data_IF_647790050084
#
_entry.id   IF_647790050084
#
_cell.length_a   1.000
_cell.length_b   1.000
_cell.length_c   1.000
_cell.angle_alpha   90.00
_cell.angle_beta   90.00
_cell.angle_gamma   90.00
#
_symmetry.space_group_name_H-M   'P 1'
#
loop_
_entity.id
_entity.type
_entity.pdbx_description
1 polymer ?
#
# COMPACT_ATOMS: atom_id res chain seq x y z
N UNK A 1 26.41 5.90 7.94
CA UNK A 1 27.82 6.34 7.08
C UNK A 1 27.98 5.27 6.35
N UNK A 2 28.55 5.76 4.99
CA UNK A 2 29.56 4.15 4.34
C UNK A 2 30.43 3.40 5.14
N UNK A 3 30.51 1.89 5.07
CA UNK A 3 31.30 0.88 6.01
C UNK A 3 32.73 1.89 6.44
N UNK A 4 32.80 2.19 7.64
CA UNK A 4 34.24 3.03 7.93
C UNK A 4 35.04 2.01 7.66
N UNK A 5 35.92 2.71 7.31
CA UNK A 5 37.28 1.35 6.17
C UNK A 5 37.75 0.71 7.45
N UNK A 6 37.92 -0.99 7.15
CA UNK A 6 38.37 -2.02 7.90
C UNK A 6 36.71 -2.56 8.80
N UNK A 7 35.25 -1.95 8.76
CA UNK A 7 34.47 -2.49 9.28
C UNK A 7 33.81 -4.16 8.45
N UNK A 8 33.79 -4.90 8.77
CA UNK A 8 33.47 -6.05 8.08
C UNK A 8 31.75 -5.89 7.50
N UNK A 9 31.57 -5.82 6.67
CA UNK A 9 30.18 -5.86 6.22
C UNK A 9 29.10 -7.19 7.29
N UNK A 10 28.10 -6.94 7.72
CA UNK A 10 26.99 -7.91 8.35
C UNK A 10 25.68 -8.27 7.34
N UNK A 11 25.49 -7.27 6.82
CA UNK A 11 24.27 -7.74 5.18
C UNK A 11 25.06 -7.45 4.21
N UNK A 12 24.16 -8.18 3.16
CA UNK A 12 24.90 -8.18 1.75
C UNK A 12 23.31 -8.25 0.70
N UNK A 13 23.03 -7.23 -0.04
CA UNK A 13 21.74 -7.19 -0.49
C UNK A 13 22.55 -7.58 -2.17
N UNK A 14 21.58 -8.93 -2.70
CA UNK A 14 22.19 -9.06 -3.88
C UNK A 14 21.02 -9.12 -5.18
N UNK A 15 21.00 -8.43 -6.22
CA UNK A 15 20.17 -8.11 -7.66
C UNK A 15 20.67 -9.02 -7.99
N UNK A 16 19.43 -9.92 -9.01
CA UNK A 16 19.16 -10.58 -9.95
C UNK A 16 20.75 -10.82 -11.36
N UNK A 17 20.65 -9.30 -11.12
CA UNK A 17 21.55 -9.00 -12.97
C UNK A 17 23.30 -9.07 -12.10
N UNK A 18 23.01 -9.39 -10.77
CA UNK A 18 24.78 -9.81 -9.64
C UNK A 18 24.92 -8.41 -9.50
N UNK A 19 24.30 -7.89 -9.81
CA UNK A 19 24.79 -6.49 -8.86
C UNK A 19 24.73 -6.48 -7.33
N UNK A 20 26.15 -6.48 -6.33
CA UNK A 20 25.89 -6.30 -5.09
C UNK A 20 26.14 -4.95 -4.35
N UNK A 21 25.78 -5.13 -2.99
CA UNK A 21 25.94 -3.89 -2.39
C UNK A 21 25.73 -4.41 -0.63
N UNK A 22 27.16 -4.28 -0.06
CA UNK A 22 27.64 -4.36 1.52
C UNK A 22 27.10 -3.65 2.24
N UNK A 23 26.74 -3.98 3.32
CA UNK A 23 26.25 -3.11 4.28
C UNK A 23 26.51 -3.53 5.73
N UNK A 24 25.90 -2.95 6.75
CA UNK A 24 25.31 -3.34 8.08
C UNK A 24 24.34 -3.38 8.29
N UNK A 25 23.76 -4.48 8.73
CA UNK A 25 22.51 -5.41 8.90
C UNK A 25 22.12 -4.95 10.16
N UNK A 26 20.96 -4.95 10.29
CA UNK A 26 20.13 -4.71 11.87
C UNK A 26 18.67 -5.31 11.07
N UNK A 27 17.94 -5.61 12.64
CA UNK A 27 16.30 -6.32 12.50
C UNK A 27 17.07 -8.02 12.78
N UNK A 28 16.21 -8.90 12.39
CA UNK A 28 16.45 -10.36 12.16
C UNK A 28 18.09 -10.43 11.41
N UNK A 29 18.60 -11.75 11.88
CA UNK A 29 18.68 -12.72 10.98
C UNK A 29 17.96 -13.25 9.87
N UNK A 30 19.12 -13.49 8.53
CA UNK A 30 19.01 -14.61 7.56
C UNK A 30 18.31 -14.45 6.48
N UNK A 31 18.21 -14.98 5.82
CA UNK A 31 18.24 -14.59 3.84
C UNK A 31 16.41 -14.01 3.79
N UNK A 32 15.97 -13.07 2.78
CA UNK A 32 14.85 -13.10 2.00
C UNK A 32 14.67 -12.90 0.59
N UNK A 33 14.17 -12.79 -0.28
CA UNK A 33 14.22 -13.00 -1.33
C UNK A 33 12.82 -11.56 -1.76
N UNK A 34 12.67 -10.82 -2.51
CA UNK A 34 11.67 -10.07 -2.93
C UNK A 34 11.75 -9.56 -4.22
N UNK A 35 10.48 -8.64 -4.53
CA UNK A 35 10.81 -7.20 -5.77
C UNK A 35 11.31 -5.72 -4.77
N UNK A 36 12.47 -5.51 -5.39
CA UNK A 36 12.95 -4.47 -4.64
C UNK A 36 12.23 -3.05 -5.13
N UNK A 37 11.79 -2.35 -4.14
CA UNK A 37 10.89 -0.79 -4.84
C UNK A 37 12.02 0.03 -4.19
N UNK A 38 11.44 1.33 -4.60
CA UNK A 38 11.92 2.50 -3.62
C UNK A 38 10.70 3.56 -2.99
N UNK A 39 10.85 3.97 -2.21
CA UNK A 39 10.08 4.84 -1.42
C UNK A 39 10.42 6.06 -1.45
N UNK A 40 9.67 7.40 -1.48
CA UNK A 40 10.10 8.68 -1.36
C UNK A 40 10.05 9.67 -0.71
N UNK A 41 8.82 8.80 0.46
CA UNK A 41 8.57 9.65 1.54
C UNK A 41 9.46 10.27 2.66
N UNK A 42 9.55 11.44 3.04
CA UNK A 42 10.31 11.81 4.30
C UNK A 42 9.92 10.97 5.38
N UNK A 43 8.84 10.75 5.65
CA UNK A 43 8.10 10.24 7.26
C UNK A 43 7.58 9.20 7.33
N UNK A 44 6.98 7.79 8.25
CA UNK A 44 6.10 7.23 7.99
C UNK A 44 7.06 5.99 7.84
N UNK A 45 8.24 5.64 7.98
CA UNK A 45 8.88 4.47 7.90
C UNK A 45 8.16 2.99 8.58
N UNK A 46 7.46 3.25 9.20
CA UNK A 46 7.01 2.53 10.16
C UNK A 46 5.81 1.69 9.86
N UNK A 47 4.58 2.86 9.11
CA UNK A 47 3.61 2.92 8.67
C UNK A 47 4.34 1.92 7.07
N UNK A 48 4.74 2.30 6.27
CA UNK A 48 5.44 2.16 4.91
C UNK A 48 5.68 0.48 5.12
N UNK A 49 6.59 -0.05 6.05
CA UNK A 49 6.94 -1.27 6.67
C UNK A 49 5.89 -2.36 7.05
N UNK A 50 4.94 -1.70 7.92
CA UNK A 50 3.33 -2.45 8.15
C UNK A 50 1.92 -2.13 6.59
N UNK A 51 2.59 -1.17 5.57
CA UNK A 51 1.40 -1.63 4.77
C UNK A 51 1.24 -2.70 3.88
N UNK A 52 0.14 -3.47 3.82
CA UNK A 52 0.15 -5.04 3.45
C UNK A 52 0.69 -4.67 1.64
N UNK A 53 0.23 -3.04 0.98
CA UNK A 53 0.32 -3.19 -0.38
C UNK A 53 1.93 -3.45 -0.75
N UNK A 54 2.98 -3.41 0.03
CA UNK A 54 4.26 -4.01 0.23
C UNK A 54 4.72 -5.20 0.49
N UNK A 55 3.56 -6.11 0.29
CA UNK A 55 3.45 -7.77 0.69
C UNK A 55 4.23 -7.95 -0.79
N UNK A 56 5.68 -8.88 -0.29
CA UNK A 56 6.39 -9.57 -1.66
C UNK A 56 7.58 -8.06 -1.88
N UNK A 57 7.87 -7.35 -1.24
CA UNK A 57 8.73 -6.33 -1.98
C UNK A 57 9.42 -5.79 -0.61
N UNK A 58 10.93 -5.46 -0.77
CA UNK A 58 11.85 -4.87 -0.21
C UNK A 58 12.17 -3.77 -0.31
N UNK A 59 11.93 -2.76 0.86
CA UNK A 59 11.26 -0.90 0.27
C UNK A 59 12.81 -0.50 0.30
N UNK A 60 13.61 0.00 -0.43
CA UNK A 60 14.26 0.90 -0.46
C UNK A 60 14.14 2.42 -0.07
N UNK A 61 14.48 3.34 0.88
CA UNK A 61 13.89 4.09 1.72
C UNK A 61 15.26 5.59 1.06
N UNK A 62 15.02 6.62 0.43
CA UNK A 62 15.34 7.20 -0.23
C UNK A 62 15.45 8.41 0.84
N UNK A 63 15.20 8.95 2.15
CA UNK A 63 15.08 9.57 2.85
C UNK A 63 16.33 8.92 3.73
N UNK A 64 17.46 9.60 3.74
CA UNK A 64 18.33 9.45 4.29
C UNK A 64 18.65 9.16 6.41
N UNK A 65 17.73 9.53 6.78
CA UNK A 65 17.78 9.75 7.88
C UNK A 65 16.25 8.94 8.73
N UNK A 66 16.55 7.48 9.55
CA UNK A 66 15.07 6.29 9.20
C UNK A 66 15.85 5.98 10.75
N UNK A 67 14.77 5.95 11.58
CA UNK A 67 14.46 5.86 12.82
C UNK A 67 14.63 7.03 13.79
N UNK A 68 14.75 7.74 13.80
CA UNK A 68 14.44 9.22 14.14
C UNK A 68 13.34 9.32 15.43
N UNK A 69 12.37 8.68 14.99
CA UNK A 69 10.86 8.76 14.81
C UNK A 69 10.86 7.78 16.63
N UNK A 70 11.45 6.51 16.34
CA UNK A 70 11.60 5.15 17.02
C UNK A 70 10.69 4.61 16.50
N UNK A 71 9.96 3.45 17.11
CA UNK A 71 8.46 2.94 16.48
C UNK A 71 7.28 3.22 17.87
N UNK A 72 5.93 2.98 17.54
CA UNK A 72 5.00 2.95 18.73
C UNK A 72 4.10 2.28 17.80
N UNK A 73 3.21 1.75 18.72
CA UNK A 73 1.78 0.91 18.26
C UNK A 73 0.73 1.56 17.46
N UNK A 74 0.80 3.30 17.50
CA UNK A 74 -0.18 3.91 16.74
C UNK A 74 0.13 3.80 15.57
N UNK A 75 1.44 3.96 14.86
CA UNK A 75 1.64 3.77 13.61
C UNK A 75 1.69 2.95 12.49
N UNK A 76 1.05 1.83 13.40
CA UNK A 76 0.98 0.30 12.61
C UNK A 76 -0.22 0.40 11.74
N UNK A 77 0.09 -0.15 10.47
CA UNK A 77 -1.07 0.33 9.42
C UNK A 77 -1.72 -1.46 9.55
N UNK A 78 -1.18 -2.36 10.14
CA UNK A 78 -1.12 -3.75 10.67
C UNK A 78 -0.39 -4.24 11.63
N UNK A 79 -0.98 -5.33 12.05
CA UNK A 79 -0.41 -5.88 13.47
C UNK A 79 1.17 -5.85 12.96
N UNK A 80 1.49 -6.92 11.91
CA UNK A 80 2.43 -7.30 11.78
C UNK A 80 3.21 -6.87 10.67
N UNK A 81 4.67 -5.96 10.29
CA UNK A 81 5.42 -5.78 9.02
C UNK A 81 4.73 -6.63 8.11
N UNK A 82 4.43 -6.47 6.71
CA UNK A 82 4.37 -7.25 5.56
C UNK A 82 5.52 -6.99 4.36
N UNK A 83 5.95 -5.81 4.48
CA UNK A 83 7.52 -5.71 3.92
C UNK A 83 8.11 -6.86 3.84
N UNK A 84 9.11 -7.18 2.90
CA UNK A 84 10.03 -8.20 3.48
C UNK A 84 11.27 -7.77 3.98
N UNK A 85 12.08 -6.82 3.54
CA UNK A 85 12.55 -6.18 3.91
C UNK A 85 12.70 -4.96 3.88
N UNK A 86 14.06 -3.90 4.47
CA UNK A 86 14.17 -2.65 4.67
C UNK A 86 15.70 -2.44 4.67
N UNK A 87 15.42 -1.30 3.28
CA UNK A 87 17.48 -0.91 2.45
C UNK A 87 17.09 0.37 2.99
N UNK A 88 18.35 1.20 3.75
CA UNK A 88 18.36 2.68 4.32
C UNK A 88 19.86 2.88 4.01
N UNK A 89 19.82 4.75 4.04
CA UNK A 89 21.34 4.99 3.59
C UNK A 89 22.29 4.77 5.11
N UNK A 90 21.41 5.45 5.64
CA UNK A 90 22.51 5.57 7.12
C UNK A 90 21.81 4.36 8.58
N UNK A 91 22.75 3.97 9.34
CA UNK A 91 22.76 3.24 10.26
C UNK A 91 21.31 3.82 11.05
N UNK A 92 19.69 3.38 11.36
CA UNK A 92 19.05 3.91 12.46
C UNK A 92 19.84 4.69 13.54
N UNK A 93 18.91 5.75 13.59
CA UNK A 93 19.43 6.68 14.92
C UNK A 93 18.61 6.04 16.28
N UNK A 94 19.91 6.73 16.81
CA UNK A 94 18.44 6.78 18.39
C UNK A 94 17.41 7.83 18.62
N UNK A 95 16.39 6.55 18.79
CA UNK A 95 14.88 7.77 18.63
C UNK A 95 15.02 9.00 19.56
N UNK A 96 14.46 10.23 19.24
CA UNK A 96 15.04 11.45 19.44
C UNK A 96 13.43 12.53 19.89
N UNK A 97 12.12 11.36 19.76
CA UNK A 97 10.90 11.74 19.09
C UNK A 97 9.95 11.35 20.49
N UNK A 98 9.11 12.11 21.32
CA UNK A 98 7.99 11.72 22.08
C UNK A 98 7.06 10.54 21.84
N UNK A 99 7.05 10.46 21.17
CA UNK A 99 6.16 9.09 20.67
C UNK A 99 6.64 7.93 21.05
N UNK A 100 8.09 7.53 20.52
CA UNK A 100 8.94 6.81 20.55
C UNK A 100 8.36 5.49 21.80
N UNK A 101 8.14 4.70 21.89
CA UNK A 101 7.98 3.15 22.49
C UNK A 101 9.27 2.18 22.69
N UNK A 102 9.97 2.24 21.25
CA UNK A 102 11.29 1.53 21.25
C UNK A 102 12.09 1.74 20.02
N UNK A 103 12.96 1.07 19.67
CA UNK A 103 13.84 1.40 18.67
C UNK A 103 13.53 0.55 17.03
N UNK A 104 13.94 0.58 16.39
CA UNK A 104 13.71 0.25 14.96
C UNK A 104 14.33 -1.49 14.80
N UNK A 105 15.32 -0.95 14.89
CA UNK A 105 16.11 -2.39 14.87
C UNK A 105 15.15 -3.49 15.60
N UNK A 106 15.00 -3.03 16.79
CA UNK A 106 14.70 -4.31 17.77
C UNK A 106 13.37 -4.82 17.35
N UNK A 107 11.99 -3.03 16.98
CA UNK A 107 11.30 -3.74 16.26
C UNK A 107 10.84 -4.45 15.61
N UNK A 108 12.17 -4.67 14.30
CA UNK A 108 12.21 -5.56 13.28
C UNK A 108 12.90 -7.06 13.74
N UNK A 109 13.78 -6.81 14.32
CA UNK A 109 13.83 -8.05 15.00
C UNK A 109 12.91 -9.03 15.14
N UNK A 110 12.58 -8.47 16.33
CA UNK A 110 11.24 -9.42 16.89
C UNK A 110 9.60 -9.58 16.16
N UNK A 111 10.00 -9.08 15.06
CA UNK A 111 9.24 -9.58 13.47
C UNK A 111 9.81 -9.97 12.67
N UNK A 112 10.77 -10.24 13.21
CA UNK A 112 11.43 -11.58 11.51
C UNK A 112 11.77 -10.55 10.44
N UNK A 113 12.00 -9.48 10.31
CA UNK A 113 12.35 -8.59 8.96
C UNK A 113 13.96 -8.11 9.44
N UNK A 114 14.33 -8.23 8.31
CA UNK A 114 15.88 -8.27 7.64
C UNK A 114 16.04 -6.72 7.09
N UNK A 115 16.88 -5.89 7.50
CA UNK A 115 17.36 -4.50 7.08
C UNK A 115 18.66 -4.29 7.01
N UNK A 116 19.25 -3.52 6.16
CA UNK A 116 20.18 -3.04 5.50
C UNK A 116 20.56 -1.75 5.34
N UNK A 117 21.56 -0.98 6.57
CA UNK A 117 22.22 0.20 6.08
C UNK A 117 23.70 0.24 5.59
N UNK A 118 24.11 1.25 5.53
CA UNK A 118 25.15 2.37 4.79
C UNK A 118 24.89 2.27 3.34
N UNK A 119 23.99 1.76 2.83
CA UNK A 119 23.56 1.44 1.28
C UNK A 119 23.69 2.87 0.50
N UNK A 120 24.56 3.22 -0.89
CA UNK A 120 24.51 4.10 -1.80
C UNK A 120 22.96 3.91 -2.22
N UNK A 121 21.98 4.67 -1.33
CA UNK A 121 20.62 4.36 -1.84
C UNK A 121 19.92 5.12 -3.07
N UNK A 122 20.47 6.42 -3.39
CA UNK A 122 20.57 7.20 -4.39
C UNK A 122 21.37 6.33 -5.95
N UNK A 123 22.36 5.46 -6.01
CA UNK A 123 22.96 4.36 -6.92
C UNK A 123 22.08 3.85 -7.02
N UNK A 124 20.90 3.17 -5.78
CA UNK A 124 20.00 1.84 -6.05
C UNK A 124 18.64 2.39 -6.39
N UNK A 125 18.43 3.75 -6.11
CA UNK A 125 16.98 4.18 -6.44
C UNK A 125 17.58 4.47 -8.76
N UNK A 126 18.61 4.96 -8.65
CA UNK A 126 18.86 4.99 -10.20
C UNK A 126 18.67 3.76 -10.88
N UNK A 127 19.22 2.43 -10.50
CA UNK A 127 19.27 1.65 -11.06
C UNK A 127 18.17 0.94 -11.01
N UNK A 128 16.68 1.11 -10.25
CA UNK A 128 15.85 0.74 -10.27
C UNK A 128 15.09 1.66 -11.03
N UNK A 129 15.20 2.94 -11.24
CA UNK A 129 14.46 4.09 -12.15
C UNK A 129 14.36 3.64 -13.69
N UNK A 130 16.20 2.98 -14.00
CA UNK A 130 16.61 2.62 -15.10
C UNK A 130 16.34 1.55 -16.07
N UNK A 131 16.00 0.80 -15.13
CA UNK A 131 16.21 -0.90 -15.64
C UNK A 131 14.64 -1.28 -15.15
N UNK A 132 14.21 -1.12 -14.01
CA UNK A 132 12.43 -1.29 -13.55
C UNK A 132 13.24 -1.88 -12.42
N UNK A 133 11.69 -2.28 -11.79
CA UNK A 133 11.90 -3.28 -10.27
C UNK A 133 12.51 -4.77 -10.30
N UNK A 134 14.22 -4.62 -9.80
CA UNK A 134 14.62 -6.00 -10.01
C UNK A 134 14.39 -6.65 -8.38
N UNK A 135 14.53 -7.75 -9.01
CA UNK A 135 14.45 -9.30 -7.91
C UNK A 135 15.63 -9.21 -7.29
N UNK A 136 15.61 -9.44 -5.59
CA UNK A 136 16.93 -9.31 -4.47
C UNK A 136 16.73 -10.27 -3.69
N UNK A 137 18.01 -10.63 -3.49
CA UNK A 137 17.82 -10.85 -1.87
C UNK A 137 18.85 -10.41 -1.22
N UNK A 138 18.16 -9.84 0.07
CA UNK A 138 18.88 -9.13 1.03
C UNK A 138 19.13 -10.25 2.26
N UNK A 139 20.54 -10.44 3.11
CA UNK A 139 20.60 -11.49 3.95
C UNK A 139 21.21 -10.63 5.14
N UNK A 140 21.07 -11.10 6.24
CA UNK A 140 22.05 -10.30 7.74
C UNK A 140 22.63 -11.51 8.17
N UNK A 141 23.78 -11.41 8.09
CA UNK A 141 24.76 -12.73 9.16
C UNK A 141 25.64 -11.89 9.64
N UNK A 142 25.81 -11.99 11.16
CA UNK A 142 26.83 -11.07 12.12
C UNK A 142 28.25 -11.09 11.82
N UNK A 143 28.22 -12.43 11.56
CA UNK A 143 29.53 -12.88 11.34
C UNK A 143 30.57 -12.48 9.89
N UNK A 144 29.17 -11.97 8.87
CA UNK A 144 29.56 -11.37 7.67
C UNK A 144 29.87 -12.24 6.78
N UNK A 145 29.73 -13.43 6.58
CA UNK A 145 30.11 -14.44 5.72
C UNK A 145 28.93 -14.72 4.74
N UNK A 146 28.97 -14.38 3.41
CA UNK A 146 28.15 -14.62 2.53
C UNK A 146 28.25 -15.50 1.03
N UNK A 147 27.29 -16.25 1.08
CA UNK A 147 27.57 -17.03 -0.56
C UNK A 147 26.94 -15.97 -1.64
N UNK A 148 27.52 -15.20 -2.26
CA UNK A 148 27.24 -14.21 -3.04
C UNK A 148 26.69 -14.83 -4.24
N UNK A 149 26.92 -16.02 -4.62
CA UNK A 149 26.37 -16.80 -5.88
C UNK A 149 25.13 -17.24 -5.40
N UNK A 150 24.82 -17.57 -4.50
CA UNK A 150 23.83 -18.36 -3.83
C UNK A 150 22.78 -17.25 -3.70
N UNK A 151 22.75 -16.30 -3.07
CA UNK A 151 21.77 -15.15 -3.00
C UNK A 151 21.36 -14.49 -4.28
N UNK A 152 22.72 -14.28 -5.49
CA UNK A 152 22.47 -14.03 -6.67
C UNK A 152 21.35 -15.30 -7.07
N UNK A 153 21.48 -16.13 -7.45
CA UNK A 153 20.45 -17.50 -7.41
C UNK A 153 19.31 -17.38 -6.74
N UNK A 154 18.75 -17.12 -5.46
CA UNK A 154 17.70 -17.03 -4.88
C UNK A 154 17.28 -16.21 -5.36
N UNK A 155 17.59 -14.53 -5.62
CA UNK A 155 17.41 -13.61 -6.09
C UNK A 155 16.43 -13.96 -7.72
N UNK A 156 17.05 -14.98 -8.39
CA UNK A 156 17.08 -14.62 -9.85
C UNK A 156 15.35 -15.89 -9.91
N UNK A 157 15.83 -16.52 -9.00
CA UNK A 157 14.37 -17.63 -8.51
C UNK A 157 13.47 -16.99 -7.85
N UNK A 158 13.42 -15.53 -7.61
CA UNK A 158 12.05 -15.27 -7.41
C UNK A 158 11.26 -14.77 -7.95
N UNK A 159 9.80 -15.83 -8.33
CA UNK A 159 8.97 -15.11 -9.41
C UNK A 159 8.77 -13.84 -10.19
N UNK A 160 8.53 -12.79 -9.08
CA UNK A 160 8.27 -11.85 -9.49
C UNK A 160 6.78 -11.55 -8.50
N UNK A 161 6.16 -10.27 -9.07
CA UNK A 161 4.84 -9.95 -8.62
C UNK A 161 3.49 -10.13 -9.47
N UNK A 162 4.13 -10.64 -10.51
CA UNK A 162 3.31 -11.02 -11.70
C UNK A 162 2.13 -11.89 -11.53
N UNK A 163 0.98 -12.07 -11.99
CA UNK A 163 0.49 -13.75 -11.26
C UNK A 163 0.30 -13.92 -10.38
N UNK A 164 0.49 -13.04 -9.49
CA UNK A 164 0.90 -13.79 -7.73
C UNK A 164 -0.60 -13.05 -7.17
N UNK A 165 -1.45 -13.66 -6.88
CA UNK A 165 -2.45 -13.48 -5.85
C UNK A 165 -2.16 -13.09 -4.07
N UNK A 166 -1.53 -11.90 -3.57
CA UNK A 166 -1.00 -11.83 -2.31
C UNK A 166 -2.37 -11.02 -1.86
N UNK A 167 -3.30 -10.88 -2.43
CA UNK A 167 -4.38 -10.41 -1.13
C UNK A 167 -4.93 -11.27 -0.31
N UNK A 168 -5.48 -12.81 -1.06
CA UNK A 168 -5.30 -13.38 -0.45
C UNK A 168 -4.78 -13.92 1.39
N UNK A 169 -3.51 -13.59 0.87
CA UNK A 169 -2.23 -14.17 2.10
C UNK A 169 -2.23 -12.65 3.34
N UNK A 170 -2.96 -11.64 2.54
CA UNK A 170 -2.94 -10.77 3.90
C UNK A 170 -4.37 -9.89 4.45
N UNK A 171 -5.52 -10.61 3.51
CA UNK A 171 -6.93 -10.59 4.59
C UNK A 171 -7.48 -11.12 5.47
N UNK A 172 -8.42 -10.30 5.95
CA UNK A 172 -8.89 -10.77 7.65
C UNK A 172 -9.47 -12.13 6.89
N UNK A 173 -9.14 -13.33 8.08
CA UNK A 173 -9.57 -14.64 8.28
C UNK A 173 -10.84 -14.74 8.19
N UNK A 174 -11.64 -13.70 9.22
CA UNK A 174 -12.89 -13.41 9.47
C UNK A 174 -13.42 -12.17 9.34
N UNK A 175 -14.65 -11.85 9.01
CA UNK A 175 -15.43 -10.50 9.08
C UNK A 175 -15.13 -9.99 10.72
N UNK A 176 -15.33 -8.87 10.23
CA UNK A 176 -15.04 -8.10 11.72
C UNK A 176 -15.70 -6.46 11.60
N UNK A 177 -16.35 -5.83 12.69
CA UNK A 177 -16.70 -4.55 12.62
C UNK A 177 -15.74 -3.66 12.80
N UNK A 178 -15.74 -2.20 12.48
CA UNK A 178 -14.65 -1.51 12.60
C UNK A 178 -15.44 -0.13 13.26
N UNK A 179 -14.53 0.41 14.45
CA UNK A 179 -15.10 1.86 14.72
C UNK A 179 -13.90 2.82 15.20
N UNK A 180 -12.80 2.43 15.46
CA UNK A 180 -11.89 3.17 15.76
C UNK A 180 -11.71 4.22 14.41
N UNK A 181 -11.68 5.68 15.16
CA UNK A 181 -11.88 6.54 14.09
C UNK A 181 -10.31 7.45 13.74
N UNK A 182 -10.03 8.27 12.95
CA UNK A 182 -8.51 8.67 12.87
C UNK A 182 -8.12 9.58 13.91
N UNK A 183 -6.84 9.55 14.18
CA UNK A 183 -6.44 10.11 15.43
C UNK A 183 -6.43 11.31 15.42
N UNK A 184 -6.51 12.21 16.69
CA UNK A 184 -7.18 13.69 16.43
C UNK A 184 -6.17 14.11 18.06
N UNK A 185 -5.44 15.21 17.81
CA UNK A 185 -4.50 15.40 18.94
C UNK A 185 -6.05 16.25 20.21
N UNK A 186 -5.81 16.23 21.70
CA UNK A 186 -4.76 15.56 22.23
C UNK A 186 -5.09 14.34 22.99
N UNK A 187 -6.62 13.46 21.89
CA UNK A 187 -7.51 12.16 22.41
C UNK A 187 -7.29 11.14 21.49
N UNK A 188 -6.10 11.19 20.58
CA UNK A 188 -5.17 10.21 19.88
C UNK A 188 -6.33 8.98 19.04
N UNK A 189 -6.34 8.14 18.94
CA UNK A 189 -7.72 7.34 18.32
C UNK A 189 -9.07 7.28 19.04
N UNK A 190 -10.04 7.65 18.73
CA UNK A 190 -11.36 8.13 19.36
C UNK A 190 -12.49 6.91 18.71
N UNK A 191 -13.27 6.08 19.49
CA UNK A 191 -14.50 5.21 18.80
C UNK A 191 -15.64 6.22 18.26
N UNK A 192 -15.82 5.53 17.41
CA UNK A 192 -17.14 6.35 16.53
C UNK A 192 -18.45 5.47 17.54
N UNK A 193 -19.44 6.62 17.72
CA UNK A 193 -20.63 6.95 18.73
C UNK A 193 -21.98 6.84 18.30
N UNK A 194 -22.03 7.41 17.12
CA UNK A 194 -23.08 7.31 15.98
C UNK A 194 -22.56 7.48 14.56
N UNK A 195 -22.77 6.16 13.77
CA UNK A 195 -23.19 6.34 12.46
C UNK A 195 -24.41 6.11 11.76
N UNK A 196 -24.08 7.11 10.34
CA UNK A 196 -25.44 7.61 9.66
C UNK A 196 -25.38 6.39 8.77
N UNK A 197 -24.04 5.64 8.48
CA UNK A 197 -24.60 4.41 7.12
C UNK A 197 -23.60 3.49 7.24
N UNK A 198 -24.52 2.10 6.58
CA UNK A 198 -23.59 0.91 6.98
C UNK A 198 -22.95 0.73 5.74
N UNK A 199 -21.42 0.48 5.64
CA UNK A 199 -20.69 0.52 4.83
C UNK A 199 -20.13 -1.22 4.58
N UNK A 200 -20.02 -2.13 4.12
CA UNK A 200 -18.95 -3.06 3.95
C UNK A 200 -17.70 -2.93 2.85
N UNK A 201 -16.83 -3.33 4.05
CA UNK A 201 -15.32 -2.81 3.20
C UNK A 201 -15.25 -4.23 3.07
N UNK A 202 -14.58 -5.00 1.17
CA UNK A 202 -13.77 -5.98 1.31
C UNK A 202 -12.63 -5.58 1.58
N UNK A 203 -11.35 -6.38 2.02
CA UNK A 203 -10.08 -6.31 2.80
C UNK A 203 -9.27 -7.18 1.45
N UNK A 204 -8.89 -6.69 0.85
CA UNK A 204 -7.98 -7.12 -0.29
C UNK A 204 -6.58 -6.98 0.36
N UNK A 205 -6.29 -6.65 1.82
CA UNK A 205 -5.08 -6.19 2.53
C UNK A 205 -5.37 -4.43 3.19
N UNK A 206 -6.04 -4.16 3.95
CA UNK A 206 -6.97 -2.85 4.19
C UNK A 206 -5.58 -2.51 5.45
N UNK A 207 -5.03 -1.29 4.86
CA UNK A 207 -4.81 -0.55 6.07
C UNK A 207 -6.15 -0.19 7.13
N UNK A 208 -5.48 -0.35 8.41
CA UNK A 208 -6.18 0.60 9.21
C UNK A 208 -6.08 1.87 9.27
N UNK A 209 -5.84 2.71 9.16
CA UNK A 209 -6.40 3.91 8.35
C UNK A 209 -6.97 4.25 7.12
N UNK A 210 -7.18 3.58 6.12
CA UNK A 210 -8.23 3.72 5.50
C UNK A 210 -10.00 3.79 6.52
N UNK A 211 -9.70 2.28 7.36
CA UNK A 211 -10.74 2.10 8.41
C UNK A 211 -11.51 3.04 8.72
N UNK A 212 -10.12 3.89 9.53
CA UNK A 212 -10.32 5.17 10.34
C UNK A 212 -11.07 6.11 9.64
N UNK A 213 -10.23 6.86 8.50
CA UNK A 213 -11.48 7.31 7.59
C UNK A 213 -12.54 7.02 7.30
N UNK A 214 -13.11 5.59 6.81
CA UNK A 214 -14.52 5.78 6.97
C UNK A 214 -15.31 5.95 7.84
N UNK A 215 -14.43 5.10 8.96
CA UNK A 215 -15.41 5.44 10.62
C UNK A 215 -15.78 7.24 11.05
N UNK A 216 -14.63 7.81 10.59
CA UNK A 216 -14.70 8.78 10.77
C UNK A 216 -15.40 10.19 9.95
N UNK A 217 -16.26 9.41 8.24
CA UNK A 217 -16.90 10.04 7.53
C UNK A 217 -18.27 9.85 8.21
N UNK A 218 -18.59 8.71 9.52
CA UNK A 218 -19.52 8.44 9.41
C UNK A 218 -20.06 7.16 8.94
N UNK A 219 -19.42 6.40 8.70
CA UNK A 219 -19.79 4.73 8.56
C UNK A 219 -19.61 3.95 9.57
N UNK A 220 -21.01 3.32 9.67
CA UNK A 220 -20.75 1.63 10.59
C UNK A 220 -19.94 0.65 9.44
N UNK A 221 -18.64 0.50 9.61
CA UNK A 221 -17.98 -0.34 8.55
C UNK A 221 -17.63 -1.81 9.20
N UNK A 222 -18.53 -2.40 8.34
CA UNK A 222 -18.03 -3.98 8.12
C UNK A 222 -17.01 -4.74 7.35
N UNK A 223 -15.94 -5.44 7.87
CA UNK A 223 -14.84 -5.76 7.13
C UNK A 223 -15.59 -7.01 6.53
N UNK A 224 -15.03 -7.79 5.54
CA UNK A 224 -14.97 -9.11 5.08
C UNK A 224 -14.18 -9.64 4.11
N UNK A 225 -13.43 -10.44 4.17
CA UNK A 225 -12.52 -10.84 3.64
C UNK A 225 -12.61 -10.84 1.93
N UNK A 226 -11.54 -10.82 1.45
CA UNK A 226 -11.19 -10.81 -0.28
C UNK A 226 -12.24 -11.62 -1.22
N UNK A 227 -12.52 -13.09 -0.34
CA UNK A 227 -12.80 -14.06 -0.89
C UNK A 227 -14.43 -14.04 -0.92
N UNK A 228 -15.13 -12.79 -0.49
CA UNK A 228 -16.43 -12.73 -0.16
C UNK A 228 -17.04 -12.42 -1.23
N UNK A 229 -18.52 -13.56 -1.44
CA UNK A 229 -19.06 -13.03 -2.37
C UNK A 229 -20.20 -12.03 -2.88
N UNK A 230 -21.01 -11.72 -3.69
CA UNK A 230 -21.95 -10.39 -3.92
C UNK A 230 -22.93 -11.19 -2.90
N UNK A 231 -23.32 -12.31 -2.58
CA UNK A 231 -24.33 -12.67 -1.08
C UNK A 231 -24.07 -12.14 -0.16
N UNK A 232 -22.46 -12.38 0.36
CA UNK A 232 -22.29 -11.78 1.75
C UNK A 232 -22.41 -10.40 1.73
N UNK A 233 -22.11 -9.92 0.36
CA UNK A 233 -21.79 -8.05 1.24
C UNK A 233 -23.41 -7.48 1.14
N UNK A 234 -24.64 -8.27 0.41
CA UNK A 234 -25.83 -7.59 0.25
C UNK A 234 -26.75 -8.54 1.15
N UNK A 235 -25.71 -9.95 2.23
CA UNK A 235 -26.88 -10.03 3.09
C UNK A 235 -26.48 -8.97 4.39
N UNK A 236 -25.66 -8.46 4.24
CA UNK A 236 -25.80 -6.97 5.18
C UNK A 236 -26.45 -5.92 5.16
N UNK A 237 -26.83 -6.02 3.91
CA UNK A 237 -27.69 -4.54 3.79
C UNK A 237 -27.23 -3.31 3.65
N UNK A 238 -25.92 -3.16 3.08
CA UNK A 238 -25.29 -1.97 3.18
C UNK A 238 -25.75 -0.73 2.42
N UNK A 239 -25.41 0.78 2.88
CA UNK A 239 -25.69 1.54 2.24
C UNK A 239 -24.70 1.73 1.06
N UNK A 240 -23.49 1.42 1.17
CA UNK A 240 -22.35 1.71 0.64
C UNK A 240 -21.42 0.50 0.00
N UNK A 241 -20.56 0.12 -0.69
CA UNK A 241 -19.52 -0.97 -0.96
C UNK A 241 -17.98 -0.06 -1.13
N UNK A 242 -16.83 -0.48 -0.14
CA UNK A 242 -15.96 -0.01 -0.53
C UNK A 242 -15.18 -1.13 -0.83
N UNK A 243 -14.04 -0.88 -1.32
CA UNK A 243 -12.80 -1.90 -2.35
C UNK A 243 -11.55 -1.29 -1.90
N UNK A 244 -11.17 -2.14 -0.86
CA UNK A 244 -9.51 -1.53 -0.30
C UNK A 244 -8.72 -1.70 -1.18
N UNK A 245 -7.24 -1.03 -0.71
CA UNK A 245 -6.00 -1.27 -1.46
C UNK A 245 -5.25 -2.63 -0.95
N UNK A 246 -4.22 -3.14 -1.85
CA UNK A 246 -4.26 -4.47 -1.13
C UNK A 246 -2.19 -4.61 -2.48
N UNK A 247 -2.16 -6.19 -1.84
CA UNK A 247 -0.77 -6.34 -2.67
C UNK A 247 -1.19 -7.45 -4.09
N UNK A 248 -0.23 -7.03 -4.42
CA UNK A 248 -0.37 -8.55 -5.56
C UNK A 248 -0.39 -8.13 -7.21
N UNK A 249 -0.77 -8.87 -8.17
CA UNK A 249 -1.53 -8.52 -9.41
C UNK A 249 -2.66 -8.10 -9.43
N UNK A 250 -3.20 -7.56 -9.75
CA UNK A 250 -5.13 -7.20 -9.86
C UNK A 250 -6.02 -8.36 -10.72
N UNK A 251 -4.53 -9.11 -11.81
CA UNK A 251 -5.57 -9.84 -12.77
C UNK A 251 -5.15 -11.31 -12.19
N UNK A 252 -4.70 -11.46 -10.81
CA UNK A 252 -4.81 -12.65 -10.12
C UNK A 252 -6.05 -12.47 -9.19
N UNK A 253 -6.05 -11.59 -8.63
CA UNK A 253 -7.07 -11.38 -7.78
C UNK A 253 -8.53 -10.91 -8.25
N UNK A 254 -8.23 -10.25 -9.11
CA UNK A 254 -9.59 -10.05 -10.12
C UNK A 254 -10.40 -11.22 -10.46
N UNK A 255 -10.13 -12.79 -10.51
CA UNK A 255 -10.43 -13.99 -10.27
C UNK A 255 -11.86 -14.54 -9.72
N UNK A 256 -11.57 -13.66 -8.51
CA UNK A 256 -13.11 -13.88 -7.66
C UNK A 256 -13.55 -12.26 -7.54
N UNK A 257 -12.88 -11.14 -6.98
CA UNK A 257 -13.00 -9.76 -7.11
C UNK A 257 -14.01 -9.23 -8.03
N UNK A 258 -13.71 -9.78 -9.17
CA UNK A 258 -14.78 -8.81 -10.44
C UNK A 258 -15.56 -9.89 -10.59
N UNK A 259 -16.25 -11.15 -10.45
CA UNK A 259 -17.59 -11.37 -10.71
C UNK A 259 -18.22 -11.03 -9.55
N UNK A 260 -17.41 -10.98 -8.07
CA UNK A 260 -18.45 -10.25 -6.65
C UNK A 260 -18.53 -8.86 -7.12
N UNK A 261 -17.72 -8.23 -7.31
CA UNK A 261 -18.36 -6.33 -7.88
C UNK A 261 -19.50 -6.67 -8.98
N UNK A 262 -18.81 -6.84 -9.99
CA UNK A 262 -19.82 -7.29 -11.38
C UNK A 262 -21.74 -7.86 -11.18
N UNK A 263 -21.71 -8.60 -10.06
CA UNK A 263 -22.86 -9.07 -9.56
C UNK A 263 -23.56 -8.03 -8.81
N UNK A 264 -22.97 -7.19 -8.02
CA UNK A 264 -23.19 -6.35 -6.72
C UNK A 264 -23.41 -4.92 -7.93
N UNK A 265 -22.82 -4.73 -8.55
CA UNK A 265 -23.34 -3.37 -9.82
C UNK A 265 -24.52 -4.02 -10.65
N UNK A 266 -25.15 -5.18 -10.95
CA UNK A 266 -26.05 -5.66 -11.55
C UNK A 266 -27.60 -5.72 -10.58
N UNK A 267 -27.25 -5.57 -9.03
CA UNK A 267 -28.48 -6.52 -8.34
C UNK A 267 -28.48 -4.39 -7.64
N UNK A 268 -27.85 -3.38 -7.37
CA UNK A 268 -27.72 -2.23 -6.26
C UNK A 268 -27.28 -1.38 -7.15
N UNK A 269 -27.55 -0.20 -7.03
CA UNK A 269 -27.26 0.87 -7.07
C UNK A 269 -26.87 2.01 -6.27
N UNK A 270 -26.28 1.07 -4.94
CA UNK A 270 -25.26 1.23 -3.60
C UNK A 270 -24.19 2.22 -4.43
N UNK A 271 -23.50 3.23 -3.50
CA UNK A 271 -22.25 3.99 -4.10
C UNK A 271 -21.23 2.76 -4.03
N UNK A 272 -20.38 2.92 -5.08
CA UNK A 272 -18.84 2.47 -4.72
C UNK A 272 -17.65 3.18 -4.75
N UNK A 273 -16.76 2.91 -3.78
CA UNK A 273 -15.35 3.47 -3.63
C UNK A 273 -14.45 2.83 -3.48
N UNK A 274 -13.45 2.14 -4.27
CA UNK A 274 -12.23 1.75 -4.09
C UNK A 274 -11.16 2.53 -4.48
N UNK A 275 -10.36 1.90 -3.32
CA UNK A 275 -8.79 2.41 -3.33
C UNK A 275 -7.15 1.25 -3.70
N UNK A 276 -6.56 2.40 -4.16
CA UNK A 276 -5.39 1.22 -5.40
C UNK A 276 -5.68 0.00 -5.93
N UNK A 277 -5.84 -0.65 -4.84
CA UNK A 277 -5.92 -2.43 -5.71
C UNK A 277 -7.53 -2.06 -5.93
N UNK A 278 -8.65 -1.64 -5.18
CA UNK A 278 -9.50 -1.91 -5.24
C UNK A 278 -10.20 -0.72 -6.17
N UNK A 279 -9.72 0.11 -6.77
CA UNK A 279 -9.36 0.78 -8.17
C UNK A 279 -9.59 -0.03 -9.10
N UNK A 280 -8.22 -0.86 -9.16
CA UNK A 280 -8.03 -2.05 -10.48
C UNK A 280 -8.92 -2.91 -10.60
N UNK A 281 -9.46 -3.24 -9.13
CA UNK A 281 -10.71 -4.49 -9.39
C UNK A 281 -11.82 -3.76 -9.74
N UNK A 282 -12.19 -2.39 -9.51
CA UNK A 282 -13.69 -1.98 -10.10
C UNK A 282 -13.13 -1.57 -11.55
N UNK A 283 -11.68 -0.95 -12.06
CA UNK A 283 -11.59 -0.81 -13.67
C UNK A 283 -11.69 -2.24 -13.83
N UNK A 284 -11.30 -3.40 -13.77
CA UNK A 284 -11.55 -4.73 -14.66
C UNK A 284 -12.84 -5.27 -14.10
N UNK A 285 -13.88 -4.79 -13.24
CA UNK A 285 -15.27 -5.49 -12.88
C UNK A 285 -15.92 -4.47 -14.55
N UNK A 286 -15.37 -3.38 -14.53
CA UNK A 286 -16.06 -2.69 -15.27
C UNK A 286 -15.39 -2.94 -16.87
N UNK A 287 -14.77 -3.52 -17.25
CA UNK A 287 -14.00 -4.14 -18.29
C UNK A 287 -12.70 -3.46 -19.24
N UNK A 288 -12.50 -2.54 -18.32
CA UNK A 288 -10.86 -2.15 -18.61
C UNK A 288 -9.71 -2.97 -18.43
N UNK A 289 -8.42 -2.59 -19.03
CA UNK A 289 -7.36 -3.60 -18.60
C UNK A 289 -6.67 -3.08 -17.24
N UNK A 290 -5.85 -3.68 -16.77
CA UNK A 290 -4.57 -3.48 -15.95
C UNK A 290 -3.33 -3.71 -16.72
N UNK A 291 -2.06 -3.26 -16.27
CA UNK A 291 -0.78 -3.12 -16.71
C UNK A 291 0.15 -2.60 -15.67
N UNK A 292 1.44 -3.99 -16.11
CA UNK A 292 2.36 -3.73 -14.98
C UNK A 292 3.33 -2.49 -15.26
N UNK A 293 3.66 -1.70 -14.35
CA UNK A 293 4.51 -0.62 -13.96
C UNK A 293 5.90 -0.47 -14.25
N UNK A 294 6.81 -0.08 -14.97
CA UNK A 294 8.21 -0.33 -15.51
C UNK A 294 8.99 -0.09 -13.41
N UNK A 295 9.02 0.77 -12.97
CA UNK A 295 9.04 1.09 -11.77
C UNK A 295 8.07 0.94 -10.43
N UNK A 296 6.80 1.42 -11.05
CA UNK A 296 5.86 1.27 -9.64
C UNK A 296 5.86 3.13 -9.21
N UNK A 297 5.01 3.85 -8.72
CA UNK A 297 4.58 4.92 -7.80
C UNK A 297 4.60 4.77 -6.05
N UNK A 298 5.74 5.06 -5.74
CA UNK A 298 5.65 4.61 -4.22
C UNK A 298 6.38 6.13 -3.42
N UNK A 299 5.69 6.50 -2.26
CA UNK A 299 5.94 7.70 -1.90
C UNK A 299 5.10 9.03 -1.66
N UNK A 300 5.33 10.08 -0.65
CA UNK A 300 3.90 10.56 -0.44
C UNK A 300 3.83 12.04 -0.52
N UNK A 301 4.50 12.49 -2.40
CA UNK A 301 4.70 13.72 -3.49
C UNK A 301 4.39 13.68 -4.21
N UNK A 302 3.44 12.79 -4.95
CA UNK A 302 2.95 12.81 -6.02
C UNK A 302 1.66 13.38 -6.09
N UNK A 303 2.24 14.75 -7.65
CA UNK A 303 1.27 15.52 -7.72
C UNK A 303 -0.02 14.75 -8.79
N UNK A 304 -1.33 14.36 -8.62
CA UNK A 304 -1.91 14.10 -9.65
C UNK A 304 -3.07 15.19 -9.54
N UNK A 305 -3.51 15.27 -10.67
CA UNK A 305 -4.44 16.01 -11.56
C UNK A 305 -5.95 15.63 -11.70
N UNK A 306 -6.80 16.43 -10.89
CA UNK A 306 -8.41 16.33 -11.28
C UNK A 306 -8.53 16.82 -12.36
N UNK A 307 -9.31 16.11 -13.25
CA UNK A 307 -9.82 16.34 -14.59
C UNK A 307 -10.81 17.07 -14.43
N UNK A 308 -11.71 17.15 -13.79
CA UNK A 308 -13.14 17.36 -13.01
C UNK A 308 -12.80 19.19 -12.93
N UNK A 309 -12.04 19.09 -11.82
CA UNK A 309 -12.15 20.22 -11.37
C UNK A 309 -10.80 20.79 -11.82
N UNK A 310 -9.54 21.04 -12.56
CA UNK A 310 -8.74 21.24 -12.53
C UNK A 310 -7.62 21.35 -11.74
N UNK A 311 -7.83 21.09 -10.72
CA UNK A 311 -6.93 20.93 -8.69
C UNK A 311 -5.62 20.04 -9.20
N UNK A 312 -4.50 20.28 -8.51
CA UNK A 312 -3.44 19.39 -8.39
C UNK A 312 -3.25 19.14 -6.91
N UNK A 313 -3.29 17.98 -6.58
CA UNK A 313 -3.30 17.51 -5.40
C UNK A 313 -2.01 16.55 -5.00
N UNK A 314 -1.26 16.78 -3.80
CA UNK A 314 -0.28 16.02 -3.70
C UNK A 314 -0.46 14.70 -2.72
N UNK A 315 -0.35 13.50 -3.51
CA UNK A 315 -0.57 12.00 -3.17
C UNK A 315 0.09 11.10 -2.38
N UNK A 316 -0.28 10.68 -1.72
CA UNK A 316 0.92 9.04 -1.66
C UNK A 316 0.18 7.73 -2.39
N UNK A 317 1.58 7.46 -2.62
CA UNK A 317 1.27 6.62 -4.28
C UNK A 317 1.93 4.92 -3.47
N UNK A 318 1.58 3.73 -3.54
CA UNK A 318 2.10 2.53 -3.63
C UNK A 318 0.89 1.64 -4.59
N UNK A 319 2.17 1.69 -5.85
CA UNK A 319 1.50 1.01 -6.66
C UNK A 319 2.41 0.19 -7.81
N UNK A 320 2.61 -0.95 -7.98
CA UNK A 320 2.87 -1.50 -9.37
C UNK A 320 2.30 -1.49 -10.28
N UNK A 321 0.96 -1.45 -10.61
CA UNK A 321 0.37 -1.52 -11.65
C UNK A 321 -0.67 -0.48 -11.97
N UNK A 322 -1.45 -0.31 -12.68
CA UNK A 322 -2.14 0.43 -12.97
C UNK A 322 -2.91 0.15 -14.36
N UNK A 323 -4.21 0.78 -14.13
CA UNK A 323 -5.55 0.80 -14.94
C UNK A 323 -4.97 1.72 -16.51
N UNK A 324 -5.10 0.74 -17.33
CA UNK A 324 -5.01 1.29 -19.09
C UNK A 324 -5.92 2.07 -19.44
N UNK A 325 -5.59 3.95 -19.16
CA UNK A 325 -6.82 4.15 -19.81
C UNK A 325 -7.71 4.36 -21.27
N UNK A 326 -6.52 3.83 -22.18
CA UNK A 326 -7.24 3.30 -23.44
C UNK A 326 -8.33 2.19 -23.71
N UNK A 327 -8.20 1.75 -22.58
CA UNK A 327 -9.15 0.17 -22.50
C UNK A 327 -10.70 0.68 -22.20
N UNK A 328 -10.49 2.19 -21.23
CA UNK A 328 -11.79 2.20 -20.73
C UNK A 328 -12.87 2.43 -21.62
N UNK A 329 -13.96 1.29 -20.72
CA UNK A 329 -15.14 1.33 -21.55
C UNK A 329 -16.11 2.76 -21.87
N UNK A 330 -17.01 2.82 -22.85
CA UNK A 330 -18.30 3.57 -22.77
C UNK A 330 -19.00 3.76 -21.33
N UNK A 331 -18.99 5.01 -20.62
CA UNK A 331 -19.63 5.62 -19.74
C UNK A 331 -18.85 5.07 -18.56
N UNK A 332 -17.74 4.75 -18.64
CA UNK A 332 -16.47 4.85 -17.64
C UNK A 332 -15.51 6.27 -17.84
N UNK A 333 -15.45 7.20 -17.31
CA UNK A 333 -14.50 8.13 -17.42
C UNK A 333 -13.33 8.56 -16.42
N UNK A 334 -11.95 8.57 -16.98
CA UNK A 334 -11.20 9.32 -16.27
C UNK A 334 -11.42 10.49 -15.44
N UNK A 335 -11.06 10.52 -14.39
CA UNK A 335 -10.78 11.36 -13.51
C UNK A 335 -9.61 11.91 -12.68
N UNK A 336 -8.79 11.52 -12.44
CA UNK A 336 -7.52 11.81 -12.20
C UNK A 336 -6.47 11.49 -12.76
N UNK A 337 -5.33 11.67 -13.08
CA UNK A 337 -4.39 11.47 -13.62
C UNK A 337 -2.80 12.29 -13.16
N UNK A 338 -1.65 11.11 -12.87
CA UNK A 338 -0.35 11.53 -12.39
C UNK A 338 0.13 12.82 -13.31
N UNK A 339 1.12 13.50 -12.68
CA UNK A 339 1.27 14.82 -13.81
C UNK A 339 3.04 13.85 -13.85
N UNK A 340 3.52 13.60 -13.51
CA UNK A 340 5.52 12.23 -13.55
C UNK A 340 4.80 11.73 -14.71
N UNK A 341 4.07 11.06 -14.92
CA UNK A 341 3.82 10.22 -16.64
C UNK A 341 2.50 9.99 -17.15
N UNK A 342 1.33 10.74 -16.83
CA UNK A 342 0.13 10.58 -17.03
C UNK A 342 -0.78 9.25 -16.94
N UNK A 343 -0.05 8.40 -15.92
CA UNK A 343 -1.24 7.14 -15.75
C UNK A 343 -2.18 7.67 -14.82
N UNK A 344 -2.83 6.66 -15.52
CA UNK A 344 -4.53 6.81 -14.50
C UNK A 344 -4.43 6.73 -13.22
N UNK A 345 -5.38 7.57 -12.77
CA UNK A 345 -5.33 7.90 -11.00
C UNK A 345 -6.61 7.62 -10.41
N UNK A 346 -7.38 7.56 -11.38
CA UNK A 346 -9.31 7.82 -10.86
C UNK A 346 -10.52 7.64 -11.92
N UNK A 347 -10.99 7.07 -11.52
CA UNK A 347 -12.13 6.33 -12.52
C UNK A 347 -13.74 6.64 -12.01
N UNK A 348 -14.77 7.23 -13.04
CA UNK A 348 -15.91 7.16 -12.14
C UNK A 348 -17.12 6.47 -13.25
N UNK A 349 -17.97 5.78 -13.13
CA UNK A 349 -19.05 5.55 -14.09
C UNK A 349 -19.50 7.41 -14.17
N UNK A 350 -20.60 7.31 -15.02
CA UNK A 350 -20.96 8.89 -15.66
C UNK A 350 -22.65 8.80 -15.16
N UNK A 351 -23.05 7.71 -14.25
CA UNK A 351 -24.54 7.67 -14.73
C UNK A 351 -24.86 6.84 -13.26
N UNK A 352 -23.49 6.38 -12.20
CA UNK A 352 -24.13 6.01 -11.00
C UNK A 352 -22.73 6.66 -10.03
N UNK A 353 -23.42 6.18 -8.63
CA UNK A 353 -22.70 7.08 -7.91
C UNK A 353 -21.32 6.41 -7.20
N UNK A 354 -20.35 5.60 -8.56
CA UNK A 354 -19.66 4.68 -8.33
C UNK A 354 -17.72 5.68 -8.60
N UNK A 355 -17.19 5.57 -8.09
CA UNK A 355 -15.44 5.94 -8.11
C UNK A 355 -14.60 4.89 -7.68
N UNK A 356 -13.53 5.30 -8.12
CA UNK A 356 -11.95 5.00 -7.31
C UNK A 356 -11.09 5.76 -8.08
N UNK A 357 -9.95 6.05 -7.13
CA UNK A 357 -8.89 6.55 -7.31
C UNK A 357 -7.56 5.31 -6.89
N UNK A 358 -6.61 5.69 -7.68
CA UNK A 358 -5.32 5.12 -7.42
C UNK A 358 -4.33 5.04 -6.45
N UNK A 359 -4.28 6.68 -6.02
CA UNK A 359 -3.70 6.95 -5.06
C UNK A 359 -4.25 6.95 -3.17
N UNK A 360 -3.95 7.07 -2.38
CA UNK A 360 -4.11 7.00 -0.91
C UNK A 360 -4.60 8.19 -0.45
N UNK A 361 -5.72 8.23 -0.31
CA UNK A 361 -6.39 9.58 0.24
C UNK A 361 -6.36 9.51 1.77
N UNK A 362 -6.51 8.57 2.39
CA UNK A 362 -6.07 8.22 3.49
C UNK A 362 -4.81 8.53 4.35
N UNK A 363 -3.98 8.53 3.27
CA UNK A 363 -2.06 9.19 3.29
C UNK A 363 -1.46 8.04 4.29
N UNK A 364 -1.20 8.21 5.29
CA UNK A 364 -0.29 7.01 6.40
C UNK A 364 0.81 6.25 6.09
N UNK A 365 1.70 6.94 5.49
CA UNK A 365 2.18 8.60 5.37
C UNK A 365 1.52 9.27 4.63
N UNK A 366 1.98 10.72 4.71
CA UNK A 366 1.81 11.85 3.31
C UNK A 366 0.60 13.05 3.66
N UNK A 367 0.65 13.81 2.23
CA UNK A 367 -0.36 14.64 2.53
C UNK A 367 -2.23 14.35 2.81
N UNK A 368 -2.39 15.06 3.21
CA UNK A 368 -3.93 14.72 3.03
C UNK A 368 -5.08 15.22 2.60
N UNK A 369 -4.86 16.06 1.09
CA UNK A 369 -5.32 16.86 -0.02
C UNK A 369 -6.43 16.39 -0.42
N UNK A 370 -6.25 14.68 -0.45
CA UNK A 370 -7.53 14.28 -0.97
C UNK A 370 -8.86 13.37 -0.02
N UNK A 371 -8.20 13.75 1.48
CA UNK A 371 -9.26 13.45 2.22
C UNK A 371 -10.99 13.06 2.23
N UNK A 372 -11.26 14.13 1.61
CA UNK A 372 -12.24 15.04 0.99
C UNK A 372 -13.23 13.39 0.26
N UNK A 373 -12.58 12.47 -0.08
CA UNK A 373 -12.84 11.34 -0.91
C UNK A 373 -14.00 10.36 -0.66
N UNK A 374 -13.64 10.42 1.00
CA UNK A 374 -14.01 9.97 2.26
C UNK A 374 -15.42 10.43 2.35
N UNK A 375 -15.54 11.89 2.57
CA UNK A 375 -16.75 12.30 2.38
C UNK A 375 -17.83 12.40 1.48
N UNK A 376 -16.91 12.78 0.14
CA UNK A 376 -17.64 11.97 -0.85
C UNK A 376 -18.64 10.93 -0.93
N UNK A 377 -18.13 9.76 -0.71
CA UNK A 377 -18.72 8.75 -0.93
C UNK A 377 -19.42 8.64 0.53
N UNK A 378 -19.37 9.44 1.81
CA UNK A 378 -20.66 9.08 2.55
C UNK A 378 -21.69 9.88 1.76
N UNK A 379 -21.51 10.81 1.68
CA UNK A 379 -22.28 12.15 0.82
C UNK A 379 -22.93 11.20 -0.57
N UNK A 380 -22.34 10.78 -0.89
CA UNK A 380 -23.11 9.68 -2.28
C UNK A 380 -23.90 8.95 -1.68
N UNK A 381 -24.37 8.29 -0.67
CA UNK A 381 -24.94 7.42 0.34
C UNK A 381 -26.66 8.48 0.66
N UNK A 382 -26.10 9.33 1.04
CA UNK A 382 -27.40 10.38 1.52
C UNK A 382 -28.20 10.52 0.78
N UNK A 383 -28.05 10.54 -1.02
CA UNK A 383 -28.70 10.90 -1.89
C UNK A 383 -29.60 9.76 -2.41
N UNK A 384 -28.91 8.86 -2.57
CA UNK A 384 -29.46 7.32 -3.02
C UNK A 384 -30.71 7.15 -1.81
N UNK A 385 -30.61 7.45 -0.56
CA UNK A 385 -31.46 6.85 0.14
C UNK A 385 -32.36 7.85 0.47
N UNK A 386 -32.33 9.09 0.03
CA UNK A 386 -33.30 9.83 -0.72
C UNK A 386 -34.14 9.96 -1.35
N UNK A 387 -33.92 9.01 -2.38
CA UNK A 387 -34.41 9.25 -3.91
C UNK A 387 -35.44 7.88 -3.80
N UNK A 388 -35.44 6.95 -2.83
CA UNK A 388 -36.31 6.24 -2.65
C UNK A 388 -37.56 6.25 -1.99
#
# INVERSE_FOLDING_TARGET
MPLIQGQKPTACLALADGTIFYGKGFGATGVTEAELCFNTAMTGYQEIMTDPSYAGQIVTFTFPHIGNVGVNPEDDETANPVAAGMVVKWDPTEPSNYRSAGELGDWLASRGRIAIGGIDTRRLTRAIRARGAPHAALAHNPDGQFDVEALVARARSFSGLVGLDLAKDVTCAQSYRWDEMRWAWPDGFTRQTEARHKVVAIDYGAKRNILRCLASAGCDVTVLPASATAEDVLAHNPDGLFLSNGPGDPAATGKYAVPMIQKVLERSDMPIFGICLGHQMLALALGAQTVKMNHGHHGANHPVKDLDTGKVEITSMNHGFAVDSQTLPAGVKETHVSLFDGSNCGIRMADRPVFSVQHHPEASPGPQDSFYLFERFATSMDKVSSAV
#
